data_IF_458456883137
#
_entry.id   IF_458456883137
#
_cell.length_a   1.000
_cell.length_b   1.000
_cell.length_c   1.000
_cell.angle_alpha   90.00
_cell.angle_beta   90.00
_cell.angle_gamma   90.00
#
_symmetry.space_group_name_H-M   'P 1'
#
loop_
_entity.id
_entity.type
_entity.pdbx_description
1 polymer ?
#
# COMPACT_ATOMS: atom_id res chain seq x y z
N UNK A 1 22.76 13.23 -0.32
CA UNK A 1 21.58 13.87 -0.51
C UNK A 1 21.00 12.46 -0.21
N UNK A 2 19.81 12.49 0.75
CA UNK A 2 19.35 10.96 0.97
C UNK A 2 18.30 10.83 -0.49
N UNK A 3 18.38 9.27 -0.82
CA UNK A 3 17.44 8.93 -2.02
C UNK A 3 16.04 9.40 -2.39
N UNK A 4 15.53 10.03 -3.06
CA UNK A 4 13.99 10.51 -3.10
C UNK A 4 13.38 9.14 -3.66
N UNK A 5 12.31 8.73 -3.11
CA UNK A 5 11.35 7.37 -3.66
C UNK A 5 10.81 8.00 -4.42
N UNK A 6 10.65 7.04 -5.86
CA UNK A 6 9.24 7.51 -6.60
C UNK A 6 8.49 6.62 -6.22
N UNK A 7 6.97 6.78 -5.83
CA UNK A 7 5.74 5.90 -6.22
C UNK A 7 4.96 6.13 -6.57
N UNK A 8 4.38 5.23 -6.79
CA UNK A 8 3.23 5.35 -7.78
C UNK A 8 2.02 4.42 -7.16
N UNK A 9 0.94 4.88 -7.64
CA UNK A 9 -0.12 4.69 -6.48
C UNK A 9 -1.38 3.98 -7.96
N UNK A 10 -1.50 2.46 -7.68
CA UNK A 10 -2.30 1.89 -8.28
C UNK A 10 -3.53 1.43 -7.89
N UNK A 11 -4.54 2.17 -8.73
CA UNK A 11 -6.55 1.41 -8.52
C UNK A 11 -6.77 1.93 -6.38
N UNK A 12 -7.78 2.39 -6.82
CA UNK A 12 -8.69 3.26 -5.55
C UNK A 12 -10.06 3.00 -5.16
N UNK A 13 -9.88 1.42 -5.09
CA UNK A 13 -11.00 0.75 -5.07
C UNK A 13 -10.72 0.40 -3.50
N UNK A 14 -9.77 0.91 -2.80
CA UNK A 14 -9.34 0.77 -0.92
C UNK A 14 -9.22 2.85 -1.03
N UNK A 15 -10.24 2.38 0.00
CA UNK A 15 -10.23 4.44 0.01
C UNK A 15 -8.81 4.72 1.00
N UNK A 16 -8.05 3.87 1.59
CA UNK A 16 -6.75 3.92 1.70
C UNK A 16 -5.69 4.70 1.57
N UNK A 17 -5.89 5.02 -0.39
CA UNK A 17 -4.60 5.25 -1.36
C UNK A 17 -4.85 6.84 -1.36
N UNK A 18 -5.70 7.54 -0.90
CA UNK A 18 -5.79 8.84 -0.68
C UNK A 18 -4.74 8.91 0.96
N UNK A 19 -4.71 8.77 1.70
CA UNK A 19 -4.45 8.61 3.17
C UNK A 19 -2.93 8.02 2.51
N UNK A 20 -2.71 6.93 2.24
CA UNK A 20 -1.35 6.86 1.71
C UNK A 20 -0.45 7.64 0.68
N UNK A 21 -1.36 7.81 -0.23
CA UNK A 21 -0.57 9.30 -1.10
C UNK A 21 -0.55 10.63 -0.44
N UNK A 22 -1.44 11.00 0.72
CA UNK A 22 -0.68 12.08 1.36
C UNK A 22 0.72 11.85 2.14
N UNK A 23 0.81 10.76 2.89
CA UNK A 23 2.15 10.48 3.62
C UNK A 23 2.76 10.35 2.67
N UNK A 24 2.83 9.75 1.43
CA UNK A 24 4.23 10.11 0.35
C UNK A 24 4.08 11.11 -0.28
N UNK A 25 3.27 12.39 -0.44
CA UNK A 25 3.21 13.80 -0.83
C UNK A 25 3.83 14.73 0.46
N UNK A 26 3.70 14.45 1.56
CA UNK A 26 4.30 15.07 2.94
C UNK A 26 5.63 14.71 3.34
N UNK A 27 6.12 13.79 2.86
CA UNK A 27 7.12 12.71 3.24
C UNK A 27 8.79 13.33 2.55
N UNK A 28 9.62 14.19 3.27
CA UNK A 28 10.55 14.68 2.46
C UNK A 28 11.80 14.32 1.90
N UNK A 29 11.20 12.67 1.63
CA UNK A 29 12.45 11.82 0.46
C UNK A 29 10.92 11.28 0.34
N UNK A 30 10.03 11.34 -0.25
CA UNK A 30 9.27 10.42 -1.44
C UNK A 30 8.77 11.45 -2.82
N UNK A 31 7.93 10.92 -3.35
CA UNK A 31 7.40 11.65 -4.45
C UNK A 31 6.07 10.75 -5.41
N UNK A 32 5.28 11.20 -5.69
CA UNK A 32 4.44 10.56 -6.69
C UNK A 32 4.58 10.87 -7.58
N UNK A 33 5.21 9.66 -8.37
CA UNK A 33 5.16 9.91 -10.10
C UNK A 33 4.43 9.61 -10.64
N UNK A 34 3.41 8.40 -10.31
CA UNK A 34 2.04 8.21 -11.13
C UNK A 34 1.27 7.96 -10.38
N UNK A 35 -0.29 8.02 -11.02
CA UNK A 35 -1.58 7.69 -10.28
C UNK A 35 -2.31 6.58 -11.46
N UNK A 36 -3.10 5.34 -11.08
CA UNK A 36 -3.62 4.90 -12.30
C UNK A 36 -4.88 4.27 -11.47
N UNK A 37 -6.00 4.13 -12.34
CA UNK A 37 -7.43 3.88 -12.24
C UNK A 37 -7.82 3.29 -13.18
N UNK A 38 -8.45 2.42 -13.69
CA UNK A 38 -9.39 2.30 -14.71
C UNK A 38 -10.95 3.08 -14.84
N UNK A 39 -10.94 3.61 -14.08
CA UNK A 39 -12.01 4.30 -13.71
C UNK A 39 -11.43 5.98 -13.29
N UNK A 40 -10.93 6.93 -13.98
CA UNK A 40 -10.45 7.74 -14.29
C UNK A 40 -11.41 9.26 -12.84
N UNK A 41 -12.39 8.77 -12.77
CA UNK A 41 -13.07 9.60 -11.44
C UNK A 41 -13.00 9.28 -9.82
N UNK A 42 -12.32 8.02 -9.53
CA UNK A 42 -11.72 7.87 -8.46
C UNK A 42 -10.44 8.21 -7.95
N UNK A 43 -9.88 8.74 -9.21
CA UNK A 43 -8.04 10.05 -9.32
C UNK A 43 -8.98 11.22 -8.88
N UNK A 44 -10.11 11.51 -9.20
CA UNK A 44 -10.11 13.18 -9.27
C UNK A 44 -9.83 13.75 -7.98
N UNK A 45 -10.31 13.30 -6.49
CA UNK A 45 -10.03 14.08 -5.30
C UNK A 45 -8.36 13.81 -5.23
N UNK A 46 -7.42 12.60 -5.50
CA UNK A 46 -6.41 12.86 -5.38
C UNK A 46 -5.62 13.79 -6.09
N UNK A 47 -5.91 13.72 -7.57
CA UNK A 47 -5.35 15.17 -8.87
C UNK A 47 -5.42 15.85 -7.98
N UNK A 48 -6.72 16.47 -7.37
CA UNK A 48 -7.02 18.16 -6.73
C UNK A 48 -5.86 18.27 -5.61
N UNK A 49 -6.18 16.86 -4.63
CA UNK A 49 -5.46 17.42 -3.14
C UNK A 49 -4.01 16.96 -3.63
N UNK A 50 -3.71 16.70 -4.35
CA UNK A 50 -1.72 16.91 -4.09
C UNK A 50 -1.29 17.15 -5.70
N UNK A 51 -2.15 17.86 -6.44
CA UNK A 51 -1.88 18.83 -7.91
C UNK A 51 -1.09 18.03 -8.70
N UNK A 52 -1.41 16.47 -8.51
CA UNK A 52 -0.45 16.04 -9.31
C UNK A 52 -1.24 15.70 -11.16
N UNK A 53 -0.31 16.24 -12.23
CA UNK A 53 0.28 17.06 -13.05
C UNK A 53 -0.69 15.71 -13.81
N UNK A 54 -1.31 16.14 -14.97
CA UNK A 54 -1.83 15.21 -15.88
C UNK A 54 -0.75 14.22 -17.01
N UNK A 55 0.33 14.43 -16.72
CA UNK A 55 1.59 13.36 -17.44
C UNK A 55 1.29 12.49 -16.45
N UNK A 56 1.12 12.61 -15.45
CA UNK A 56 1.32 11.49 -14.19
C UNK A 56 0.05 10.73 -13.67
N UNK A 57 -1.17 10.72 -14.64
CA UNK A 57 -2.26 10.21 -14.58
C UNK A 57 -2.54 9.35 -15.77
N UNK A 58 -2.57 7.80 -15.11
CA UNK A 58 -2.93 6.95 -15.96
C UNK A 58 -4.05 6.05 -15.79
N UNK A 59 -4.77 6.07 -17.04
CA UNK A 59 -5.64 4.75 -17.47
C UNK A 59 -5.30 3.06 -17.47
N UNK A 60 -4.20 3.16 -17.65
CA UNK A 60 -3.37 1.49 -18.27
C UNK A 60 -2.55 1.65 -16.85
N UNK A 61 -2.09 0.71 -16.22
CA UNK A 61 -1.01 0.30 -15.43
C UNK A 61 0.36 -0.02 -15.94
N UNK A 62 0.33 -0.87 -17.29
CA UNK A 62 1.83 -0.78 -18.19
C UNK A 62 1.90 0.22 -19.07
N UNK A 63 1.26 1.32 -18.58
CA UNK A 63 1.81 2.57 -19.44
C UNK A 63 2.12 3.24 -18.38
N UNK A 64 1.51 3.16 -16.84
CA UNK A 64 1.89 3.78 -15.79
C UNK A 64 3.50 3.65 -15.32
N UNK A 65 3.73 1.99 -15.08
CA UNK A 65 4.91 1.19 -14.94
C UNK A 65 5.56 1.97 -16.08
N UNK A 66 5.66 2.16 -16.70
CA UNK A 66 6.69 2.45 -18.55
C UNK A 66 6.90 3.26 -17.67
N UNK A 67 6.19 4.95 -18.05
CA UNK A 67 6.20 6.09 -17.98
C UNK A 67 6.49 6.69 -16.82
N UNK A 68 6.06 6.55 -15.58
CA UNK A 68 6.60 6.91 -14.27
C UNK A 68 7.72 6.11 -13.74
N UNK A 69 7.99 4.93 -14.41
CA UNK A 69 9.39 4.32 -12.99
C UNK A 69 9.28 4.45 -11.91
N UNK A 70 8.70 3.76 -11.54
CA UNK A 70 8.90 4.27 -9.74
C UNK A 70 9.30 3.22 -9.29
N UNK A 71 9.91 3.69 -8.01
CA UNK A 71 11.03 2.62 -7.12
C UNK A 71 10.08 2.03 -6.23
N UNK A 72 8.53 1.72 -5.93
CA UNK A 72 7.79 1.38 -4.71
C UNK A 72 6.29 1.58 -5.48
N UNK A 73 5.61 0.79 -5.70
CA UNK A 73 4.12 0.59 -6.28
C UNK A 73 3.56 0.15 -4.45
N UNK A 74 2.42 0.91 -4.98
CA UNK A 74 1.00 1.00 -3.75
C UNK A 74 -0.36 0.39 -4.53
N UNK A 75 -0.50 -0.50 -3.75
CA UNK A 75 -1.43 -1.04 -4.85
C UNK A 75 -3.02 -1.11 -3.48
N UNK A 76 -3.85 -0.67 -3.98
CA UNK A 76 -5.06 0.06 -3.00
C UNK A 76 -6.51 -0.69 -4.24
N UNK A 77 -6.33 -2.02 -4.77
CA UNK A 77 -7.23 -3.10 -5.55
C UNK A 77 -8.28 -3.39 -4.11
N UNK A 78 -9.66 -3.53 -4.95
CA UNK A 78 -10.30 -4.81 -4.34
C UNK A 78 -9.23 -5.85 -3.83
N UNK A 79 -9.74 -6.58 -2.46
CA UNK A 79 -8.75 -7.61 -2.21
C UNK A 79 -8.34 -8.94 -2.86
N UNK A 80 -9.87 -9.21 -3.52
CA UNK A 80 -9.90 -10.34 -4.86
C UNK A 80 -9.24 -9.89 -5.62
N UNK A 81 -8.40 -8.43 -6.07
CA UNK A 81 -7.58 -8.42 -7.42
C UNK A 81 -6.71 -8.17 -7.21
N UNK A 82 -5.85 -8.33 -5.83
CA UNK A 82 -4.40 -7.72 -5.25
C UNK A 82 -3.90 -9.20 -6.16
N UNK A 83 -3.97 -10.25 -6.12
CA UNK A 83 -3.01 -10.93 -7.34
C UNK A 83 -2.94 -10.38 -8.41
N UNK A 84 -4.09 -10.32 -9.36
CA UNK A 84 -4.08 -9.98 -10.33
C UNK A 84 -3.00 -8.77 -10.75
N UNK A 85 -2.95 -7.71 -9.73
CA UNK A 85 -2.74 -6.28 -10.11
C UNK A 85 -0.88 -6.49 -9.42
N UNK A 86 -0.32 -7.51 -8.34
CA UNK A 86 0.58 -8.08 -7.88
C UNK A 86 1.44 -8.66 -9.43
N UNK A 87 0.78 -9.77 -10.36
CA UNK A 87 1.26 -10.52 -11.09
C UNK A 87 1.36 -9.38 -12.62
N UNK A 88 0.49 -8.24 -12.54
CA UNK A 88 1.09 -7.54 -13.45
C UNK A 88 2.21 -6.63 -13.26
N UNK A 89 2.61 -6.14 -12.19
CA UNK A 89 3.13 -5.18 -11.78
C UNK A 89 4.74 -5.55 -11.13
N UNK A 90 5.02 -7.21 -10.64
CA UNK A 90 5.69 -7.72 -9.89
C UNK A 90 6.78 -7.69 -11.24
N UNK A 91 6.56 -8.17 -12.83
CA UNK A 91 7.28 -8.10 -13.97
C UNK A 91 8.35 -6.75 -14.16
N UNK A 92 8.10 -5.58 -13.68
CA UNK A 92 8.94 -4.44 -13.71
C UNK A 92 10.11 -4.15 -12.56
N UNK A 93 9.98 -5.33 -11.98
CA UNK A 93 11.18 -5.63 -11.13
C UNK A 93 11.08 -4.43 -9.48
N UNK A 94 10.03 -3.91 -9.51
CA UNK A 94 9.66 -2.25 -8.89
C UNK A 94 9.23 -3.72 -7.34
N UNK A 95 9.36 -2.30 -6.01
CA UNK A 95 8.83 -2.58 -4.49
C UNK A 95 7.51 -2.93 -4.81
N UNK A 96 6.81 -3.70 -3.35
CA UNK A 96 5.06 -3.45 -3.98
C UNK A 96 4.85 -3.61 -2.66
N UNK A 97 3.67 -2.62 -2.37
CA UNK A 97 3.09 -2.42 -1.14
C UNK A 97 1.47 -2.66 -1.18
N UNK A 98 1.23 -3.97 -0.92
CA UNK A 98 -0.49 -4.19 -0.89
C UNK A 98 -1.15 -3.90 0.18
N UNK A 99 -1.98 -3.47 0.12
CA UNK A 99 -3.43 -2.98 1.36
C UNK A 99 -3.86 -4.30 1.93
N UNK A 100 -4.14 -3.98 2.77
CA UNK A 100 -4.66 -5.11 3.71
C UNK A 100 -6.10 -5.14 3.44
N UNK A 101 -6.99 -6.23 3.43
CA UNK A 101 -6.44 -7.95 3.79
C UNK A 101 -5.58 -8.30 2.36
N UNK A 102 -4.25 -9.13 2.78
CA UNK A 102 -3.09 -9.20 1.91
C UNK A 102 -3.78 -10.55 0.35
N UNK A 103 -4.42 -10.97 0.76
CA UNK A 103 -5.02 -11.60 -0.45
C UNK A 103 -6.93 -12.56 0.47
N UNK A 104 -7.48 -12.73 -0.89
CA UNK A 104 -9.01 -12.80 -0.64
C UNK A 104 -8.48 -14.72 -0.13
N UNK A 105 -8.04 -15.49 -0.54
CA UNK A 105 -7.63 -16.67 -0.22
C UNK A 105 -6.42 -17.38 -0.39
N UNK A 106 -5.55 -18.14 -0.19
CA UNK A 106 -4.45 -18.98 0.10
C UNK A 106 -3.84 -19.13 -1.02
N UNK A 107 -4.50 -19.65 -2.13
CA UNK A 107 -3.81 -19.45 -3.32
C UNK A 107 -3.58 -18.15 -4.13
N UNK A 108 -4.17 -17.64 -4.53
CA UNK A 108 -4.22 -16.16 -4.56
C UNK A 108 -2.84 -15.23 -4.12
N UNK A 109 -2.38 -15.73 -2.32
CA UNK A 109 -1.74 -15.31 -1.85
C UNK A 109 -0.02 -15.93 -2.29
N UNK A 110 0.14 -16.90 -2.43
CA UNK A 110 1.34 -17.90 -3.55
C UNK A 110 1.21 -17.26 -4.63
N UNK A 111 0.51 -17.16 -5.37
CA UNK A 111 0.94 -16.35 -6.81
C UNK A 111 0.97 -15.54 -6.78
N UNK A 112 0.91 -14.37 -5.62
CA UNK A 112 1.61 -13.41 -5.65
C UNK A 112 3.10 -13.20 -5.46
N UNK A 113 3.46 -14.30 -4.51
CA UNK A 113 4.60 -14.44 -4.03
C UNK A 113 4.87 -14.64 -5.18
N UNK A 114 4.66 -16.17 -6.23
CA UNK A 114 5.36 -15.91 -6.70
C UNK A 114 5.66 -15.49 -8.29
N UNK A 115 4.95 -14.45 -8.15
CA UNK A 115 5.18 -13.18 -9.50
C UNK A 115 6.51 -12.61 -9.35
N UNK A 116 7.07 -12.61 -7.96
CA UNK A 116 8.13 -11.67 -7.27
C UNK A 116 9.40 -11.92 -7.98
N UNK A 117 10.46 -10.79 -8.13
CA UNK A 117 11.82 -11.52 -8.88
C UNK A 117 12.55 -10.78 -8.08
N UNK A 118 13.85 -11.67 -7.91
CA UNK A 118 15.04 -11.43 -7.17
C UNK A 118 15.18 -9.93 -6.84
N UNK A 119 15.38 -9.75 -5.26
CA UNK A 119 15.36 -8.18 -4.89
C UNK A 119 14.15 -7.26 -5.00
N UNK A 120 13.54 -7.96 -5.02
CA UNK A 120 11.98 -7.17 -5.20
C UNK A 120 11.29 -7.40 -3.23
N UNK A 121 10.79 -6.54 -2.97
CA UNK A 121 9.75 -6.62 -1.68
C UNK A 121 8.99 -7.05 -2.23
N UNK A 122 7.66 -7.22 -1.10
CA UNK A 122 6.19 -7.36 -1.28
C UNK A 122 6.19 -7.28 0.10
N UNK A 123 5.38 -5.73 0.74
CA UNK A 123 4.83 -5.20 1.91
C UNK A 123 3.37 -5.03 2.02
N UNK A 124 3.05 -5.71 2.78
CA UNK A 124 1.52 -5.71 3.56
C UNK A 124 0.90 -4.14 4.34
N UNK A 125 0.05 -3.30 3.66
CA UNK A 125 -0.26 -2.51 4.72
C UNK A 125 -0.72 -2.81 6.39
N UNK A 126 0.32 -3.46 7.12
CA UNK A 126 -0.20 -3.90 8.40
C UNK A 126 0.07 -2.60 9.54
N UNK A 127 -0.58 -1.56 9.58
CA UNK A 127 -0.48 -0.21 10.55
C UNK A 127 0.18 -0.77 11.64
N UNK A 128 -0.79 -1.90 12.58
CA UNK A 128 -0.60 -2.51 14.07
C UNK A 128 1.11 -2.98 14.13
N UNK A 129 2.33 -3.13 13.08
CA UNK A 129 3.27 -3.69 12.80
C UNK A 129 3.62 -2.13 13.16
N UNK A 130 3.21 -1.29 12.68
CA UNK A 130 4.27 0.25 13.19
C UNK A 130 4.13 1.24 14.11
N UNK A 131 2.65 0.66 15.29
CA UNK A 131 2.74 1.34 16.05
C UNK A 131 3.55 1.15 16.97
N UNK A 132 4.42 2.75 17.87
CA UNK A 132 5.27 2.49 19.13
C UNK A 132 4.56 1.68 20.16
N UNK A 133 3.05 1.82 20.54
CA UNK A 133 2.80 0.76 21.75
C UNK A 133 3.07 -0.60 21.24
N UNK A 134 2.56 -1.25 20.10
CA UNK A 134 2.47 -2.58 19.92
C UNK A 134 4.06 -3.03 20.01
N UNK A 135 4.70 -2.28 19.18
CA UNK A 135 6.19 -2.85 18.81
C UNK A 135 6.91 -2.61 20.33
N UNK A 136 6.40 -1.60 21.36
CA UNK A 136 7.12 -1.64 23.00
C UNK A 136 6.67 -2.97 23.68
N UNK A 137 5.20 -2.94 23.76
CA UNK A 137 4.45 -4.20 24.16
C UNK A 137 5.56 -5.68 23.90
N UNK A 138 5.40 -5.41 22.70
CA UNK A 138 6.10 -7.05 21.80
C UNK A 138 7.34 -7.17 22.43
N UNK A 139 8.52 -6.24 22.75
CA UNK A 139 9.61 -6.32 22.80
C UNK A 139 9.60 -6.30 24.49
N UNK A 140 8.84 -5.83 25.49
CA UNK A 140 9.03 -6.06 26.58
C UNK A 140 8.72 -7.89 26.91
N UNK A 141 7.62 -8.06 26.60
CA UNK A 141 7.08 -9.51 25.97
C UNK A 141 8.24 -10.03 26.03
N UNK A 142 8.92 -10.12 24.68
CA UNK A 142 9.82 -11.02 24.16
C UNK A 142 11.39 -10.75 25.39
N UNK A 143 11.49 -10.10 25.75
CA UNK A 143 12.71 -9.51 27.01
C UNK A 143 12.39 -10.41 28.54
N UNK A 144 10.98 -10.86 27.81
CA UNK A 144 10.90 -11.63 29.60
C UNK A 144 10.25 -10.90 30.75
N UNK A 145 9.84 -9.97 30.31
CA UNK A 145 9.34 -8.73 31.58
C UNK A 145 7.90 -8.92 32.36
N UNK A 146 7.07 -10.06 31.76
CA UNK A 146 5.79 -10.39 32.46
C UNK A 146 6.26 -12.14 32.67
N UNK A 147 6.97 -12.44 32.53
CA UNK A 147 7.50 -14.14 32.59
C UNK A 147 6.69 -14.43 31.28
N UNK A 148 6.20 -15.64 31.60
CA UNK A 148 5.67 -16.65 30.35
C UNK A 148 4.30 -16.62 30.57
N UNK A 149 4.20 -15.80 29.56
CA UNK A 149 2.84 -15.68 27.99
C UNK A 149 1.81 -16.85 28.65
N UNK A 150 1.16 -16.64 29.19
CA UNK A 150 -0.73 -17.51 29.19
C UNK A 150 -1.61 -17.26 28.24
N UNK A 151 -1.74 -15.78 28.33
CA UNK A 151 -3.35 -15.72 27.33
C UNK A 151 -2.44 -14.12 26.89
N UNK A 152 -3.66 -13.81 25.74
CA UNK A 152 -3.60 -12.76 25.08
C UNK A 152 -5.11 -12.80 25.08
N UNK A 153 -5.48 -11.39 25.58
CA UNK A 153 -6.55 -10.49 25.03
C UNK A 153 -6.39 -9.62 24.23
N UNK A 154 -7.14 -9.26 22.83
CA UNK A 154 -7.10 -8.24 21.81
C UNK A 154 -8.90 -7.82 21.64
N UNK A 155 -9.13 -7.06 21.86
CA UNK A 155 -10.07 -6.20 21.30
C UNK A 155 -10.09 -4.74 20.50
N UNK A 156 -10.13 -4.70 19.43
CA UNK A 156 -9.99 -3.91 18.32
C UNK A 156 -11.32 -4.13 17.57
N UNK A 157 -12.20 -2.66 17.22
CA UNK A 157 -13.06 -2.10 16.24
C UNK A 157 -12.67 -0.82 15.91
N UNK A 158 -13.21 -0.60 14.41
CA UNK A 158 -13.69 0.94 14.22
C UNK A 158 -15.17 0.84 14.08
N UNK A 159 -15.68 2.30 13.76
CA UNK A 159 -16.92 2.59 13.29
C UNK A 159 -17.47 2.33 11.97
N UNK A 160 -16.67 1.50 11.48
CA UNK A 160 -16.81 1.32 10.02
C UNK A 160 -16.50 2.85 9.31
N UNK A 161 -16.30 2.90 8.10
CA UNK A 161 -16.24 4.28 7.26
C UNK A 161 -17.57 4.84 7.35
N UNK A 162 -17.28 6.28 8.20
CA UNK A 162 -18.41 6.99 8.29
C UNK A 162 -18.91 7.66 6.48
N UNK A 163 -18.00 8.01 5.98
CA UNK A 163 -18.28 8.15 4.73
C UNK A 163 -17.29 7.52 3.40
N UNK A 164 -17.45 7.08 2.23
CA UNK A 164 -16.65 6.67 1.47
C UNK A 164 -16.14 8.05 0.34
N UNK A 165 -14.68 8.59 1.19
CA UNK A 165 -14.38 9.57 0.92
C UNK A 165 -12.80 8.89 0.75
N UNK A 166 -12.03 9.92 -0.28
CA UNK A 166 -10.61 9.15 -0.60
C UNK A 166 -9.34 9.89 0.84
N UNK A 167 -9.71 10.98 1.54
CA UNK A 167 -9.57 11.39 2.84
C UNK A 167 -10.80 11.04 3.55
N UNK A 168 -10.12 10.65 4.96
CA UNK A 168 -10.49 10.63 6.62
C UNK A 168 -11.06 11.99 6.76
#
# INVERSE_FOLDING_TARGET
>A
MSKTWKIAGINFDHFHMGDLLRETFEHPSAEIVGICDDDPARMDEAIKNFSIPSDRVFTDVDTCMRESDPDLVVICASTARHAEYVEKIAPYGKHLFVEKPFADNLENADRMLAALQDGQELIINWPLRWYPSHATAYRLVAEGHIGKVREVHYYDGNRGPLAHGADK
#
